data_IF_357498335938
#
_entry.id   IF_357498335938
#
_cell.length_a   1.000
_cell.length_b   1.000
_cell.length_c   1.000
_cell.angle_alpha   90.00
_cell.angle_beta   90.00
_cell.angle_gamma   90.00
#
_symmetry.space_group_name_H-M   'P 1'
#
loop_
_entity.id
_entity.type
_entity.pdbx_description
1 polymer ?
#
# COMPACT_ATOMS: atom_id res chain seq x y z
N UNK A 1 -1.38 2.24 13.54
CA UNK A 1 -0.53 2.56 12.81
C UNK A 1 -1.98 2.97 11.35
N UNK A 2 -2.11 4.10 11.46
CA UNK A 2 -3.24 4.49 10.95
C UNK A 2 -2.42 4.81 9.28
N UNK A 3 -3.02 4.22 7.90
CA UNK A 3 -2.97 4.43 6.59
C UNK A 3 -3.35 5.79 6.03
N UNK A 4 -2.11 6.44 5.93
CA UNK A 4 -2.45 7.71 5.71
C UNK A 4 -3.69 7.68 4.32
N UNK A 5 -4.28 8.59 4.10
CA UNK A 5 -5.28 8.71 3.03
C UNK A 5 -4.66 8.97 1.56
N UNK A 6 -5.16 7.88 0.90
CA UNK A 6 -4.66 7.71 -0.27
C UNK A 6 -5.85 8.91 -1.44
N UNK A 7 -5.01 9.35 -2.65
CA UNK A 7 -6.15 9.86 -3.48
C UNK A 7 -7.30 8.73 -3.77
N UNK A 8 -8.43 9.31 -4.30
CA UNK A 8 -9.33 7.76 -5.22
C UNK A 8 -8.78 7.91 -6.10
N UNK A 9 -8.72 6.10 -6.27
CA UNK A 9 -8.65 5.38 -7.15
C UNK A 9 -9.06 5.76 -8.39
N UNK A 10 -8.44 6.20 -9.47
CA UNK A 10 -8.69 6.57 -11.00
C UNK A 10 -9.12 5.01 -11.63
N UNK A 11 -10.74 4.53 -11.06
CA UNK A 11 -11.25 3.66 -11.37
C UNK A 11 -11.74 4.00 -12.83
N UNK A 12 -11.89 3.17 -14.14
CA UNK A 12 -12.06 3.14 -15.56
C UNK A 12 -13.06 3.99 -15.84
N UNK A 13 -12.97 4.96 -17.08
CA UNK A 13 -13.56 4.99 -17.95
C UNK A 13 -14.61 6.79 -17.60
N UNK A 14 -14.18 7.57 -17.74
CA UNK A 14 -14.85 8.47 -18.45
C UNK A 14 -14.28 9.93 -19.29
N UNK A 15 -14.52 10.55 -20.16
CA UNK A 15 -13.66 12.55 -20.29
C UNK A 15 -14.97 12.85 -19.28
N UNK A 16 -14.79 13.36 -18.12
CA UNK A 16 -15.72 13.85 -17.24
C UNK A 16 -14.49 15.11 -17.42
N UNK A 17 -15.15 16.66 -17.02
CA UNK A 17 -14.23 17.89 -16.65
C UNK A 17 -13.49 17.45 -15.55
N UNK A 18 -11.92 17.43 -16.09
CA UNK A 18 -10.83 17.77 -14.78
C UNK A 18 -10.62 19.05 -14.55
N UNK A 19 -11.11 18.92 -13.21
CA UNK A 19 -10.29 20.58 -11.97
C UNK A 19 -9.10 20.25 -11.89
N UNK A 20 -8.85 21.58 -12.22
CA UNK A 20 -7.08 21.78 -11.67
C UNK A 20 -6.90 21.78 -10.28
N UNK A 21 -8.23 22.07 -9.21
CA UNK A 21 -7.86 22.21 -7.77
C UNK A 21 -9.24 21.47 -7.53
N UNK A 22 -8.79 20.31 -6.80
CA UNK A 22 -9.56 19.66 -5.90
C UNK A 22 -9.42 20.04 -4.44
N UNK A 23 -11.02 19.23 -3.56
CA UNK A 23 -10.95 19.74 -2.34
C UNK A 23 -11.98 18.30 -2.34
N UNK A 24 -11.61 17.77 -0.74
CA UNK A 24 -12.19 16.64 -0.66
C UNK A 24 -12.26 17.07 1.18
N UNK A 25 -13.59 16.98 1.88
CA UNK A 25 -14.04 17.03 2.89
C UNK A 25 -14.42 16.05 3.94
N UNK A 26 -13.92 15.57 4.87
CA UNK A 26 -14.10 14.90 5.41
C UNK A 26 -14.74 15.39 6.83
N UNK A 27 -16.11 15.08 6.80
CA UNK A 27 -16.87 15.75 8.75
C UNK A 27 -16.89 13.87 9.26
N UNK A 28 -16.03 14.67 10.60
CA UNK A 28 -15.90 13.79 11.55
C UNK A 28 -17.49 13.45 12.34
N UNK A 29 -17.41 12.01 12.98
CA UNK A 29 -18.89 12.10 13.28
C UNK A 29 -18.54 10.81 14.61
N UNK A 30 -19.07 11.33 15.48
CA UNK A 30 -18.93 10.44 16.96
C UNK A 30 -19.76 9.86 17.01
N UNK A 31 -20.08 8.36 17.37
CA UNK A 31 -21.37 7.64 17.40
C UNK A 31 -20.75 7.17 19.37
N UNK A 32 -22.00 7.15 19.85
CA UNK A 32 -22.26 6.57 21.15
C UNK A 32 -23.49 6.29 21.50
N UNK A 33 -24.04 5.19 22.47
CA UNK A 33 -25.53 4.93 22.88
C UNK A 33 -25.52 4.96 24.41
N UNK A 34 -26.81 4.51 24.70
CA UNK A 34 -27.10 5.11 25.92
C UNK A 34 -28.46 4.05 26.12
N UNK A 35 -28.52 3.54 27.68
CA UNK A 35 -29.57 2.59 27.72
C UNK A 35 -29.73 3.25 29.13
N UNK A 36 -31.28 3.17 29.53
CA UNK A 36 -31.87 3.75 30.53
C UNK A 36 -33.24 2.29 30.70
N UNK A 37 -33.09 2.13 31.51
CA UNK A 37 -34.37 1.38 32.44
C UNK A 37 -35.40 1.89 33.50
N UNK A 38 -36.62 2.10 33.38
CA UNK A 38 -36.75 2.62 34.20
C UNK A 38 -38.40 1.68 34.74
N UNK A 39 -38.40 1.04 35.80
CA UNK A 39 -38.41 -0.21 37.26
C UNK A 39 -40.15 0.26 37.27
N UNK A 40 -40.65 -0.59 37.60
CA UNK A 40 -42.13 -0.48 37.59
C UNK A 40 -42.57 0.57 37.00
N UNK A 41 -42.47 0.79 35.54
CA UNK A 41 -43.10 1.71 34.74
C UNK A 41 -44.82 2.01 34.93
N UNK A 42 -45.42 0.92 34.97
CA UNK A 42 -46.93 1.22 34.96
C UNK A 42 -47.79 1.67 35.74
N UNK A 43 -46.40 1.92 37.02
CA UNK A 43 -46.83 2.83 38.84
C UNK A 43 -46.37 4.05 38.50
N UNK A 44 -45.71 4.43 37.39
CA UNK A 44 -45.44 6.14 37.22
C UNK A 44 -46.41 7.07 37.19
N UNK A 45 -46.07 7.57 38.29
CA UNK A 45 -47.21 8.36 39.15
C UNK A 45 -46.92 10.20 38.25
N UNK A 46 -46.24 10.84 37.33
CA UNK A 46 -46.13 11.52 36.05
C UNK A 46 -47.52 11.90 35.55
N UNK A 47 -47.76 13.21 35.69
CA UNK A 47 -48.73 13.50 34.80
C UNK A 47 -48.86 13.84 33.59
N UNK A 48 -49.76 13.89 32.93
CA UNK A 48 -49.48 14.89 31.65
C UNK A 48 -48.44 15.71 31.39
N UNK A 49 -47.55 16.22 30.66
CA UNK A 49 -46.58 17.20 30.68
C UNK A 49 -45.48 16.73 31.89
N UNK A 50 -45.60 16.11 32.79
CA UNK A 50 -44.60 15.97 33.71
C UNK A 50 -43.49 15.45 33.38
N UNK A 51 -42.55 15.12 33.38
CA UNK A 51 -41.31 14.37 32.96
C UNK A 51 -40.35 13.63 33.60
N UNK A 52 -39.97 12.57 33.37
CA UNK A 52 -38.70 11.88 33.91
C UNK A 52 -37.59 12.20 33.56
N UNK A 53 -36.31 12.36 34.02
CA UNK A 53 -35.23 12.68 33.48
C UNK A 53 -34.49 11.04 33.59
N UNK A 54 -33.33 10.91 32.95
CA UNK A 54 -32.70 10.20 33.09
C UNK A 54 -30.91 10.55 33.77
N UNK A 55 -30.05 9.86 34.16
CA UNK A 55 -28.87 10.35 34.23
C UNK A 55 -28.02 10.89 32.93
N UNK A 56 -26.87 11.74 33.31
CA UNK A 56 -26.43 12.24 32.03
C UNK A 56 -25.36 11.13 31.88
N UNK A 57 -25.35 11.20 30.32
CA UNK A 57 -24.37 10.53 30.03
C UNK A 57 -23.52 11.12 28.24
N UNK A 58 -22.07 10.74 28.26
CA UNK A 58 -21.14 11.23 27.21
C UNK A 58 -20.75 10.78 26.38
N UNK A 59 -20.07 10.58 25.40
CA UNK A 59 -19.69 9.81 24.45
C UNK A 59 -18.22 9.30 25.07
N UNK A 60 -17.56 9.98 26.02
CA UNK A 60 -16.32 9.25 26.87
C UNK A 60 -16.59 9.95 28.31
N UNK A 61 -15.80 9.09 29.46
CA UNK A 61 -16.15 10.04 30.73
C UNK A 61 -15.55 11.09 30.73
N UNK A 62 -14.58 11.73 29.88
CA UNK A 62 -13.96 12.87 30.25
C UNK A 62 -14.54 13.81 29.31
N UNK A 63 -15.43 14.00 27.97
CA UNK A 63 -16.55 14.83 27.76
C UNK A 63 -17.05 15.87 28.46
N UNK A 64 -16.78 16.83 28.26
CA UNK A 64 -17.67 18.03 28.69
C UNK A 64 -18.99 18.07 28.43
N UNK A 65 -19.31 17.20 26.81
CA UNK A 65 -20.41 17.56 26.44
C UNK A 65 -21.68 16.61 26.91
N UNK A 66 -22.62 16.97 27.88
CA UNK A 66 -23.26 16.00 28.74
C UNK A 66 -24.32 16.30 28.37
N UNK A 67 -25.28 15.01 28.05
CA UNK A 67 -26.47 14.31 27.42
C UNK A 67 -27.57 13.76 28.31
N UNK A 68 -29.06 13.96 28.60
CA UNK A 68 -29.85 12.92 28.85
C UNK A 68 -30.95 12.81 28.49
N UNK A 69 -31.62 11.69 28.66
CA UNK A 69 -33.19 11.86 27.72
C UNK A 69 -34.12 11.87 29.13
N UNK A 70 -35.20 12.69 28.23
CA UNK A 70 -36.28 13.00 28.90
C UNK A 70 -37.62 12.58 28.46
N UNK A 71 -38.52 11.69 28.82
CA UNK A 71 -39.73 10.73 28.81
C UNK A 71 -40.74 11.87 29.82
N UNK A 72 -41.99 11.80 29.01
CA UNK A 72 -43.14 12.00 29.11
C UNK A 72 -43.85 10.98 29.05
N UNK A 73 -44.34 10.57 30.39
CA UNK A 73 -45.05 8.93 29.96
C UNK A 73 -46.53 8.89 29.54
N UNK A 74 -47.12 10.03 30.19
CA UNK A 74 -48.81 10.16 29.47
C UNK A 74 -48.60 11.25 28.40
N UNK A 75 -47.40 11.65 27.86
CA UNK A 75 -47.72 12.77 26.85
C UNK A 75 -47.39 13.88 26.93
N UNK A 76 -46.88 14.67 26.43
CA UNK A 76 -46.53 16.13 26.77
C UNK A 76 -47.64 17.30 27.07
N UNK A 77 -48.27 17.08 26.45
CA UNK A 77 -49.85 17.65 26.16
C UNK A 77 -51.35 17.26 25.40
N UNK A 78 -51.80 17.61 24.79
CA UNK A 78 -53.42 16.77 24.85
C UNK A 78 -53.28 16.21 23.06
N UNK A 79 -52.53 16.74 22.29
CA UNK A 79 -52.18 16.17 21.17
C UNK A 79 -51.45 14.65 21.22
N UNK A 80 -50.70 14.60 22.36
CA UNK A 80 -50.18 13.43 22.53
C UNK A 80 -50.45 12.80 23.86
N UNK A 81 -51.20 12.78 24.66
CA UNK A 81 -52.06 12.49 25.73
C UNK A 81 -51.96 10.53 25.71
N UNK A 82 -52.37 10.59 24.94
CA UNK A 82 -52.32 8.89 24.09
C UNK A 82 -50.76 7.73 24.04
N UNK A 83 -49.82 8.91 24.24
CA UNK A 83 -48.58 8.40 23.71
C UNK A 83 -47.56 8.58 24.73
N UNK A 84 -46.20 7.99 25.16
CA UNK A 84 -45.18 8.22 25.44
C UNK A 84 -44.30 8.69 24.36
N UNK A 85 -43.76 10.36 25.15
CA UNK A 85 -42.66 11.48 24.51
C UNK A 85 -41.85 10.69 24.95
N UNK A 86 -40.57 10.98 23.86
CA UNK A 86 -39.26 11.12 24.16
C UNK A 86 -38.37 11.62 23.68
N UNK A 87 -37.15 12.48 24.37
CA UNK A 87 -36.40 13.36 23.73
C UNK A 87 -35.26 13.18 24.38
N UNK A 88 -33.82 13.23 23.30
CA UNK A 88 -32.89 13.52 23.84
C UNK A 88 -32.34 15.08 24.42
N UNK A 89 -31.59 15.49 25.23
CA UNK A 89 -31.39 17.34 25.78
C UNK A 89 -29.76 17.22 25.89
N UNK A 90 -29.36 17.87 25.42
CA UNK A 90 -28.23 18.75 25.25
C UNK A 90 -28.33 19.70 27.06
N UNK A 91 -27.61 18.97 28.04
CA UNK A 91 -27.36 19.24 28.85
C UNK A 91 -26.20 20.36 29.31
N UNK A 92 -25.19 19.92 29.01
CA UNK A 92 -23.76 20.92 28.93
C UNK A 92 -23.00 20.63 27.72
N UNK A 93 -22.38 21.70 26.97
CA UNK A 93 -21.82 22.18 26.21
C UNK A 93 -20.81 23.27 26.60
N UNK A 94 -19.66 22.30 26.04
CA UNK A 94 -18.65 23.76 25.85
C UNK A 94 -18.60 24.73 24.49
N UNK A 95 -19.04 23.78 23.62
CA UNK A 95 -19.38 24.76 22.30
C UNK A 95 -20.52 25.54 21.90
N UNK A 96 -20.82 26.52 21.45
CA UNK A 96 -21.72 27.26 20.95
C UNK A 96 -22.82 26.48 21.02
N UNK A 97 -22.87 25.91 19.67
CA UNK A 97 -23.75 24.88 18.92
C UNK A 97 -23.28 23.34 18.87
N UNK A 98 -23.86 21.94 18.62
CA UNK A 98 -23.52 21.08 18.06
C UNK A 98 -24.66 20.30 17.28
N UNK A 99 -24.13 19.68 16.56
CA UNK A 99 -24.98 19.05 15.39
C UNK A 99 -24.67 17.85 15.78
N UNK A 100 -26.63 16.75 15.84
CA UNK A 100 -26.36 15.32 16.08
C UNK A 100 -27.49 15.14 15.58
N UNK A 101 -27.50 13.59 14.96
CA UNK A 101 -28.47 13.02 14.59
C UNK A 101 -28.90 11.94 16.12
N UNK A 102 -29.88 11.24 16.25
CA UNK A 102 -29.90 10.40 17.37
C UNK A 102 -31.40 9.50 16.70
N UNK A 103 -30.82 7.89 17.24
CA UNK A 103 -32.27 7.19 17.47
C UNK A 103 -32.66 6.77 18.79
N UNK A 104 -34.06 6.45 18.80
CA UNK A 104 -34.71 6.18 20.01
C UNK A 104 -35.15 4.46 19.38
N UNK A 105 -35.21 3.45 20.48
CA UNK A 105 -35.45 1.97 20.49
C UNK A 105 -36.13 1.54 21.43
N UNK A 106 -36.72 0.72 21.97
CA UNK A 106 -37.33 -0.23 22.93
C UNK A 106 -36.04 -1.32 23.21
N UNK A 107 -36.29 -1.95 24.00
CA UNK A 107 -35.27 -3.58 24.28
C UNK A 107 -36.56 -4.21 24.69
N UNK A 108 -36.87 -5.32 23.58
CA UNK A 108 -37.66 -6.43 24.80
C UNK A 108 -36.96 -7.31 25.31
N UNK A 109 -37.57 -8.26 25.87
CA UNK A 109 -37.47 -9.31 26.78
C UNK A 109 -35.93 -10.10 26.02
N UNK A 110 -35.96 -10.38 24.75
CA UNK A 110 -34.34 -10.94 24.19
C UNK A 110 -33.74 -10.13 24.20
N UNK A 111 -33.30 -8.80 24.40
CA UNK A 111 -32.48 -7.90 24.69
C UNK A 111 -32.55 -7.09 22.86
N UNK A 112 -33.21 -7.20 22.56
CA UNK A 112 -33.96 -6.78 20.76
C UNK A 112 -34.21 -5.51 20.48
N UNK A 113 -33.33 -5.18 19.68
CA UNK A 113 -34.36 -3.35 19.49
C UNK A 113 -35.31 -3.29 18.82
N UNK A 114 -36.18 -2.87 19.19
CA UNK A 114 -37.72 -2.73 18.62
C UNK A 114 -38.47 -1.13 18.07
N UNK A 115 -39.32 -0.95 17.80
CA UNK A 115 -40.04 0.14 17.37
C UNK A 115 -39.12 1.33 17.56
N UNK A 116 -38.42 1.22 16.45
CA UNK A 116 -37.01 2.32 16.48
C UNK A 116 -37.52 3.71 15.97
N UNK A 117 -36.85 4.75 16.24
CA UNK A 117 -37.07 5.76 15.67
C UNK A 117 -36.11 6.58 15.40
N UNK A 118 -36.09 6.96 14.05
CA UNK A 118 -34.50 8.16 13.68
C UNK A 118 -34.44 9.38 13.19
N UNK A 119 -34.12 10.18 13.20
CA UNK A 119 -34.01 12.11 13.17
C UNK A 119 -33.92 12.05 11.97
N UNK A 120 -34.53 12.48 11.02
CA UNK A 120 -34.52 12.58 9.66
C UNK A 120 -32.67 13.28 9.24
N UNK A 121 -32.32 14.08 9.63
CA UNK A 121 -31.05 15.16 10.16
C UNK A 121 -30.60 15.50 11.10
N UNK A 122 -29.24 16.06 10.99
CA UNK A 122 -28.86 16.11 12.44
C UNK A 122 -29.39 17.29 12.66
N UNK A 123 -29.97 17.82 14.20
CA UNK A 123 -30.59 18.96 14.49
C UNK A 123 -29.50 19.57 15.22
N UNK A 124 -29.80 21.17 15.37
CA UNK A 124 -28.79 21.65 15.85
C UNK A 124 -29.57 21.79 17.16
N UNK A 125 -28.75 21.69 18.48
CA UNK A 125 -28.86 21.55 19.76
C UNK A 125 -27.72 22.61 20.43
N UNK A 126 -27.94 23.47 21.39
CA UNK A 126 -27.52 24.37 21.86
C UNK A 126 -27.66 24.08 23.97
N UNK A 127 -26.96 24.68 24.52
CA UNK A 127 -26.97 24.11 25.80
C UNK A 127 -28.73 24.44 26.23
N UNK A 128 -29.45 23.34 27.00
CA UNK A 128 -30.73 23.15 27.25
C UNK A 128 -32.09 23.18 26.63
N UNK A 129 -31.34 22.74 25.11
CA UNK A 129 -32.24 22.47 24.21
C UNK A 129 -32.41 21.01 23.80
N UNK A 130 -33.76 20.40 23.23
CA UNK A 130 -34.05 18.95 23.45
C UNK A 130 -34.65 18.74 21.92
N UNK A 131 -34.51 17.67 21.08
CA UNK A 131 -35.21 17.14 20.09
C UNK A 131 -35.65 15.75 20.15
N UNK A 132 -36.58 15.56 19.65
CA UNK A 132 -37.03 14.07 20.24
C UNK A 132 -38.58 13.96 19.11
N UNK A 133 -39.38 13.08 19.86
CA UNK A 133 -40.10 12.27 19.35
C UNK A 133 -41.85 12.80 20.08
N UNK A 134 -42.58 13.74 20.28
CA UNK A 134 -43.71 14.01 21.02
C UNK A 134 -44.77 12.65 21.13
N UNK A 135 -44.98 11.91 19.72
CA UNK A 135 -45.78 10.98 19.73
C UNK A 135 -44.56 9.20 19.36
N UNK A 136 -43.45 9.49 20.67
CA UNK A 136 -42.50 7.97 20.31
C UNK A 136 -43.73 6.79 20.32
N UNK A 137 -44.42 6.15 21.34
CA UNK A 137 -45.06 5.10 20.86
C UNK A 137 -46.67 5.10 21.72
N UNK A 138 -47.64 4.66 21.45
CA UNK A 138 -48.81 4.84 21.52
C UNK A 138 -48.47 4.14 22.93
N UNK A 139 -49.38 4.74 24.58
CA UNK A 139 -49.52 3.92 25.44
C UNK A 139 -50.09 2.44 25.73
N UNK A 140 -51.04 2.30 25.23
CA UNK A 140 -52.11 1.51 24.97
C UNK A 140 -51.38 -0.35 24.16
N UNK A 141 -50.56 0.51 23.27
CA UNK A 141 -49.67 -0.82 23.08
C UNK A 141 -48.45 -0.93 23.52
N UNK A 142 -48.00 -0.19 24.26
CA UNK A 142 -46.64 -0.16 25.10
C UNK A 142 -46.90 -1.23 26.34
N UNK A 143 -48.27 -0.89 26.94
CA UNK A 143 -48.85 -1.39 28.09
C UNK A 143 -49.19 -2.69 28.13
N UNK A 144 -49.38 -3.18 26.94
CA UNK A 144 -50.50 -4.54 26.17
C UNK A 144 -49.13 -5.60 26.47
N UNK A 145 -49.25 -6.65 27.45
CA UNK A 145 -48.68 -7.71 27.54
C UNK A 145 -47.87 -8.78 26.16
N UNK A 146 -49.05 -8.37 25.70
CA UNK A 146 -48.99 -9.32 24.94
C UNK A 146 -47.76 -9.20 23.55
N UNK A 147 -47.45 -7.19 24.02
CA UNK A 147 -46.40 -7.13 23.05
C UNK A 147 -44.87 -6.99 23.46
N UNK A 148 -44.75 -7.59 24.48
CA UNK A 148 -43.66 -7.99 25.47
C UNK A 148 -42.61 -6.93 25.39
N UNK A 149 -43.28 -5.45 25.54
CA UNK A 149 -42.49 -4.39 25.61
C UNK A 149 -42.14 -3.91 26.84
N UNK A 150 -42.86 -4.22 28.07
CA UNK A 150 -42.36 -4.01 29.41
C UNK A 150 -41.70 -5.31 30.38
N UNK A 151 -40.70 -6.34 30.04
CA UNK A 151 -40.49 -7.51 30.75
C UNK A 151 -40.46 -6.83 32.01
N UNK A 152 -41.22 -7.96 32.98
CA UNK A 152 -41.33 -7.43 34.77
C UNK A 152 -41.21 -5.92 34.94
N UNK A 153 -42.41 -5.20 34.40
CA UNK A 153 -42.77 -4.04 34.48
C UNK A 153 -41.26 -3.20 34.08
N UNK A 154 -40.58 -3.60 33.29
CA UNK A 154 -39.55 -2.65 32.99
C UNK A 154 -39.14 -1.74 31.42
N UNK A 155 -39.53 -0.97 31.63
CA UNK A 155 -39.37 0.17 30.18
C UNK A 155 -37.71 0.39 30.17
N UNK A 156 -37.10 -0.38 28.94
CA UNK A 156 -35.73 -0.25 28.87
C UNK A 156 -35.61 0.48 27.23
N UNK A 157 -35.53 1.86 27.65
CA UNK A 157 -34.82 2.91 26.39
C UNK A 157 -33.58 2.51 25.75
N UNK A 158 -33.67 2.28 24.54
CA UNK A 158 -32.07 2.50 24.03
C UNK A 158 -31.79 3.34 22.66
N UNK A 159 -31.09 4.62 23.49
CA UNK A 159 -30.64 5.32 22.39
C UNK A 159 -29.47 5.62 21.55
N UNK A 160 -29.03 5.98 20.32
CA UNK A 160 -27.91 5.76 19.61
C UNK A 160 -27.86 7.24 19.12
N UNK A 161 -26.82 8.28 19.86
CA UNK A 161 -26.75 9.62 19.44
C UNK A 161 -25.32 9.64 18.55
N UNK A 162 -25.34 10.00 17.18
CA UNK A 162 -24.00 10.49 16.26
C UNK A 162 -24.01 12.10 16.14
N UNK A 163 -22.97 12.79 16.94
CA UNK A 163 -22.79 14.17 17.09
C UNK A 163 -21.36 14.33 15.98
N UNK A 164 -21.75 15.51 14.98
CA UNK A 164 -20.81 15.98 14.17
C UNK A 164 -20.02 16.69 14.47
N UNK A 165 -18.58 16.51 14.51
CA UNK A 165 -17.45 16.90 15.01
C UNK A 165 -16.75 17.83 13.38
N UNK A 166 -16.05 18.80 13.77
CA UNK A 166 -15.05 19.71 12.84
C UNK A 166 -14.67 19.17 11.86
N UNK A 167 -15.08 19.33 11.00
CA UNK A 167 -15.00 18.93 9.01
C UNK A 167 -13.01 19.43 8.96
N UNK A 168 -12.60 18.79 8.57
CA UNK A 168 -11.16 18.35 7.80
C UNK A 168 -10.90 18.25 6.25
N UNK A 169 -10.97 19.70 5.52
CA UNK A 169 -10.66 19.90 4.11
C UNK A 169 -9.10 19.49 4.04
N UNK A 170 -9.41 18.34 2.95
CA UNK A 170 -7.72 17.63 2.43
C UNK A 170 -8.23 18.89 0.70
N UNK A 171 -7.26 19.71 0.63
CA UNK A 171 -7.51 20.07 -0.63
C UNK A 171 -6.28 20.00 -1.79
N UNK A 172 -5.99 19.38 -2.62
CA UNK A 172 -5.03 19.41 -3.85
C UNK A 172 -5.03 20.13 -5.10
N UNK A 173 -3.72 20.30 -5.83
CA UNK A 173 -3.74 20.48 -7.15
C UNK A 173 -3.52 19.44 -7.85
N UNK A 174 -4.50 19.34 -8.96
CA UNK A 174 -4.31 18.11 -9.83
C UNK A 174 -3.35 18.70 -10.99
N UNK A 175 -2.01 18.56 -10.79
CA UNK A 175 -1.23 19.22 -11.75
C UNK A 175 -1.22 18.24 -12.72
N UNK A 176 -1.91 18.09 -14.20
CA UNK A 176 -2.17 18.06 -15.34
C UNK A 176 -0.84 18.09 -15.92
N UNK A 177 0.13 17.37 -15.44
CA UNK A 177 1.28 17.23 -16.51
C UNK A 177 0.85 16.30 -17.13
N UNK A 178 0.00 16.68 -18.34
CA UNK A 178 -0.03 15.52 -20.18
C UNK A 178 1.17 14.92 -19.66
N UNK A 179 1.13 13.88 -19.11
CA UNK A 179 2.11 12.95 -19.21
C UNK A 179 1.76 12.83 -20.85
N UNK A 180 2.25 13.19 -21.87
CA UNK A 180 2.68 13.04 -23.52
C UNK A 180 3.15 12.09 -23.04
N UNK A 181 2.46 10.65 -22.86
CA UNK A 181 2.99 9.18 -23.70
C UNK A 181 3.96 10.22 -24.87
N UNK A 182 5.32 9.81 -24.18
CA UNK A 182 6.52 9.91 -25.45
C UNK A 182 6.11 9.11 -26.27
N UNK A 183 6.49 9.15 -27.55
CA UNK A 183 6.43 8.23 -28.89
C UNK A 183 6.98 7.20 -28.34
N UNK A 184 6.80 5.96 -28.49
CA UNK A 184 7.41 5.35 -28.05
C UNK A 184 8.40 4.97 -28.36
N UNK A 185 9.68 4.95 -27.37
CA UNK A 185 10.60 4.77 -27.01
C UNK A 185 11.65 3.81 -27.60
N UNK A 186 10.53 2.28 -27.31
CA UNK A 186 11.32 0.97 -27.63
C UNK A 186 12.15 1.10 -28.52
N UNK A 187 12.19 2.27 -30.09
CA UNK A 187 13.62 2.00 -30.77
C UNK A 187 14.58 2.68 -30.30
N UNK A 188 14.32 4.06 -30.17
CA UNK A 188 15.44 4.80 -28.85
C UNK A 188 16.83 3.69 -27.77
N UNK A 189 15.13 3.36 -26.83
CA UNK A 189 15.81 2.26 -25.62
C UNK A 189 16.48 1.42 -26.28
N UNK A 190 16.04 0.75 -26.83
CA UNK A 190 16.22 -0.82 -27.74
C UNK A 190 17.77 -0.43 -28.53
N UNK A 191 18.01 0.91 -29.27
CA UNK A 191 19.48 1.41 -29.77
C UNK A 191 20.51 1.49 -28.48
N UNK A 192 20.03 1.13 -27.45
CA UNK A 192 21.11 1.09 -26.77
C UNK A 192 22.09 -0.53 -26.86
N UNK A 193 21.52 -1.48 -27.31
CA UNK A 193 21.90 -2.69 -27.71
C UNK A 193 21.89 -2.39 -29.48
N UNK A 194 23.32 -2.73 -29.60
CA UNK A 194 23.37 -2.33 -31.59
C UNK A 194 23.12 -3.53 -32.03
N UNK A 195 22.61 -5.03 -31.19
CA UNK A 195 22.07 -5.83 -31.56
C UNK A 195 20.29 -5.64 -32.16
N UNK A 196 20.10 -5.22 -31.02
CA UNK A 196 18.44 -4.82 -31.31
C UNK A 196 18.34 -3.45 -32.39
N UNK A 197 19.11 -2.59 -32.50
CA UNK A 197 19.78 -1.11 -33.46
C UNK A 197 18.92 -1.91 -34.39
N UNK A 198 20.57 -3.33 -34.71
CA UNK A 198 20.19 -4.16 -36.04
C UNK A 198 19.26 -4.26 -36.64
N UNK A 199 18.64 -5.37 -36.13
CA UNK A 199 17.33 -6.17 -36.14
C UNK A 199 16.14 -4.94 -36.96
N UNK A 200 16.10 -3.69 -36.44
CA UNK A 200 15.28 -2.86 -36.53
C UNK A 200 15.27 -2.43 -37.40
N UNK A 201 17.23 -1.84 -38.06
CA UNK A 201 17.36 -0.60 -38.83
C UNK A 201 17.78 -1.48 -40.28
N UNK A 202 17.58 -2.85 -40.56
CA UNK A 202 17.03 -3.07 -42.03
C UNK A 202 16.01 -3.49 -42.20
N UNK A 203 15.84 -3.94 -43.60
CA UNK A 203 14.43 -4.21 -43.88
C UNK A 203 13.68 -5.70 -43.27
N UNK A 204 14.59 -6.46 -42.50
CA UNK A 204 14.09 -7.99 -42.44
C UNK A 204 12.39 -8.17 -42.20
N UNK A 205 12.19 -9.33 -42.45
CA UNK A 205 10.85 -9.64 -42.06
C UNK A 205 10.55 -9.17 -40.28
N UNK A 206 11.47 -9.11 -39.71
CA UNK A 206 11.10 -8.69 -38.16
C UNK A 206 10.71 -7.21 -38.11
N UNK A 207 11.39 -6.24 -39.05
CA UNK A 207 10.99 -4.93 -38.77
C UNK A 207 9.57 -4.48 -39.80
N UNK A 208 8.98 -5.85 -40.98
CA UNK A 208 7.96 -5.48 -41.67
C UNK A 208 7.13 -6.27 -40.52
N UNK A 209 6.90 -6.95 -39.71
CA UNK A 209 5.95 -7.96 -38.40
C UNK A 209 6.22 -7.02 -37.12
N UNK A 210 6.67 -6.23 -37.08
CA UNK A 210 6.66 -5.35 -35.79
C UNK A 210 7.17 -6.81 -34.68
N UNK A 211 7.41 -7.46 -34.69
CA UNK A 211 7.07 -8.72 -33.78
C UNK A 211 8.75 -9.55 -33.38
N UNK A 212 9.37 -9.52 -32.83
CA UNK A 212 10.72 -10.09 -32.91
C UNK A 212 10.61 -11.65 -31.66
N UNK A 213 10.76 -12.87 -32.18
CA UNK A 213 10.33 -13.90 -30.97
C UNK A 213 12.03 -14.29 -30.77
N UNK A 214 12.00 -14.25 -29.31
CA UNK A 214 13.66 -14.66 -28.33
C UNK A 214 12.96 -16.06 -28.05
N UNK A 215 13.80 -17.01 -28.48
CA UNK A 215 13.54 -18.27 -28.27
C UNK A 215 14.98 -18.79 -27.09
N UNK A 216 16.14 -18.21 -27.01
CA UNK A 216 17.39 -18.68 -26.59
C UNK A 216 17.15 -18.16 -25.23
N UNK A 217 16.55 -17.29 -24.70
CA UNK A 217 16.99 -16.30 -23.30
C UNK A 217 15.43 -17.00 -22.48
N UNK A 218 15.93 -17.54 -20.90
CA UNK A 218 15.13 -17.71 -20.13
C UNK A 218 13.68 -16.34 -19.86
N UNK A 219 12.49 -16.42 -20.18
CA UNK A 219 11.87 -15.13 -19.27
C UNK A 219 12.15 -14.19 -18.56
N UNK A 220 12.63 -15.16 -17.28
CA UNK A 220 12.89 -14.48 -16.47
C UNK A 220 14.30 -13.40 -16.32
N UNK A 221 15.10 -14.04 -17.24
CA UNK A 221 16.57 -13.23 -17.43
C UNK A 221 16.27 -12.19 -18.58
N UNK A 222 15.44 -12.44 -19.43
CA UNK A 222 15.14 -11.45 -20.46
C UNK A 222 14.20 -10.58 -20.12
N UNK A 223 13.49 -10.61 -19.00
CA UNK A 223 12.52 -10.15 -18.30
C UNK A 223 13.81 -8.45 -17.10
N UNK A 224 14.33 -9.46 -16.73
CA UNK A 224 16.02 -8.50 -16.32
C UNK A 224 16.76 -7.63 -17.07
N UNK A 225 17.03 -8.19 -18.11
CA UNK A 225 17.92 -7.70 -19.30
C UNK A 225 17.04 -6.50 -19.69
N UNK A 226 15.68 -6.64 -19.91
CA UNK A 226 14.74 -5.46 -20.31
C UNK A 226 14.96 -4.30 -19.32
N UNK A 227 14.25 -4.78 -17.98
CA UNK A 227 14.55 -4.08 -16.95
C UNK A 227 16.13 -3.19 -17.10
N UNK A 228 16.94 -3.69 -17.34
CA UNK A 228 18.23 -3.21 -17.37
C UNK A 228 18.40 -2.08 -18.81
N UNK A 229 17.93 -2.24 -19.97
CA UNK A 229 17.66 -1.76 -21.28
C UNK A 229 17.23 -0.54 -20.65
N UNK A 230 16.18 -0.30 -19.94
CA UNK A 230 14.89 0.71 -19.54
C UNK A 230 15.70 1.48 -18.23
N UNK A 231 15.97 1.02 -17.62
CA UNK A 231 16.10 1.63 -16.44
C UNK A 231 17.64 1.76 -15.49
N UNK A 232 18.94 1.05 -16.27
CA UNK A 232 20.18 1.44 -16.11
C UNK A 232 20.76 0.26 -15.12
N UNK A 233 19.12 -0.45 -14.33
CA UNK A 233 19.39 -1.04 -13.21
C UNK A 233 19.16 -2.88 -13.36
N UNK A 234 19.69 -3.89 -13.05
CA UNK A 234 19.35 -5.18 -12.25
C UNK A 234 19.70 -5.44 -11.12
N UNK A 235 18.57 -5.12 -10.65
CA UNK A 235 18.41 -5.66 -9.14
C UNK A 235 18.25 -6.90 -8.17
N UNK A 236 18.16 -7.95 -9.77
CA UNK A 236 17.96 -9.51 -9.60
C UNK A 236 19.39 -10.30 -9.76
N UNK A 237 20.29 -9.29 -10.11
CA UNK A 237 21.56 -10.00 -10.66
C UNK A 237 22.49 -10.71 -10.70
N UNK A 238 22.33 -10.29 -8.79
CA UNK A 238 22.93 -11.39 -7.77
C UNK A 238 22.30 -12.91 -8.36
N UNK A 239 21.39 -13.39 -8.47
CA UNK A 239 20.56 -14.54 -8.44
C UNK A 239 20.60 -15.60 -9.83
N UNK A 240 21.23 -14.52 -10.67
CA UNK A 240 21.16 -15.11 -12.00
C UNK A 240 22.30 -14.31 -12.85
N UNK A 241 23.64 -14.07 -12.87
CA UNK A 241 24.43 -13.62 -13.29
C UNK A 241 25.23 -14.09 -14.20
N UNK A 242 25.32 -15.69 -14.37
CA UNK A 242 25.87 -16.40 -15.35
C UNK A 242 25.07 -16.49 -16.55
N UNK A 243 23.81 -16.59 -16.50
CA UNK A 243 22.32 -16.66 -17.75
C UNK A 243 22.51 -14.68 -17.74
N UNK A 244 22.54 -13.80 -17.45
CA UNK A 244 22.19 -12.59 -17.78
C UNK A 244 23.44 -12.10 -18.57
N UNK A 245 24.73 -12.66 -17.84
CA UNK A 245 26.49 -12.32 -18.98
C UNK A 245 25.70 -13.05 -19.86
N UNK A 246 25.47 -13.85 -20.15
CA UNK A 246 25.00 -14.83 -21.76
C UNK A 246 24.22 -14.02 -22.26
N UNK A 247 23.24 -13.67 -21.98
CA UNK A 247 22.34 -12.65 -22.55
C UNK A 247 23.14 -11.31 -22.88
N UNK A 248 23.97 -10.54 -22.06
CA UNK A 248 24.40 -9.19 -22.02
C UNK A 248 25.16 -9.37 -23.08
N UNK A 249 26.41 -10.48 -23.45
CA UNK A 249 27.06 -10.44 -24.40
C UNK A 249 26.15 -10.82 -25.57
N UNK A 250 25.28 -11.93 -25.69
CA UNK A 250 24.18 -11.69 -27.01
C UNK A 250 23.90 -10.64 -27.19
N UNK A 251 23.18 -9.61 -26.72
CA UNK A 251 22.72 -8.65 -27.01
C UNK A 251 23.21 -7.23 -26.78
N UNK A 252 24.98 -7.51 -26.72
CA UNK A 252 25.79 -6.36 -27.08
C UNK A 252 25.44 -5.22 -25.78
N UNK A 253 25.43 -5.60 -24.24
CA UNK A 253 25.41 -4.45 -23.40
C UNK A 253 26.11 -4.67 -22.36
N UNK A 254 27.53 -3.56 -23.25
CA UNK A 254 28.53 -3.92 -22.37
C UNK A 254 28.37 -3.55 -20.86
N UNK A 255 27.91 -2.39 -20.59
CA UNK A 255 27.88 -2.16 -18.76
C UNK A 255 27.23 -3.12 -17.96
N UNK A 256 26.19 -4.16 -18.87
CA UNK A 256 25.26 -4.71 -17.97
C UNK A 256 26.50 -6.02 -17.81
N UNK A 257 27.02 -6.09 -18.87
CA UNK A 257 28.28 -7.52 -18.83
C UNK A 257 29.38 -7.56 -17.46
N UNK A 258 29.36 -6.04 -17.21
CA UNK A 258 30.91 -5.51 -16.75
C UNK A 258 30.27 -5.77 -15.15
N UNK A 259 28.58 -5.41 -14.68
CA UNK A 259 27.99 -5.70 -13.93
C UNK A 259 28.29 -7.11 -12.91
N UNK A 260 27.84 -8.30 -14.39
CA UNK A 260 27.48 -9.41 -14.20
C UNK A 260 28.71 -9.86 -13.94
N UNK A 261 30.37 -9.72 -14.96
CA UNK A 261 31.20 -9.49 -13.97
C UNK A 261 32.00 -9.71 -12.79
N UNK A 262 31.31 -8.14 -12.28
CA UNK A 262 31.66 -7.74 -10.50
C UNK A 262 31.47 -8.79 -9.93
N UNK A 263 29.68 -9.56 -10.03
CA UNK A 263 29.10 -9.88 -9.21
C UNK A 263 29.46 -11.67 -9.15
N UNK A 264 30.03 -12.14 -10.29
CA UNK A 264 30.52 -13.34 -10.41
C UNK A 264 31.62 -13.56 -9.51
N UNK A 265 32.63 -12.54 -10.06
CA UNK A 265 34.20 -12.20 -9.33
C UNK A 265 34.01 -12.29 -7.74
N UNK A 266 32.61 -11.65 -7.45
CA UNK A 266 32.72 -11.15 -5.89
C UNK A 266 32.10 -12.36 -5.41
N UNK A 267 31.86 -13.60 -6.27
CA UNK A 267 31.32 -15.41 -5.72
C UNK A 267 32.18 -16.09 -6.26
N UNK A 268 33.46 -16.16 -6.32
CA UNK A 268 34.56 -16.82 -6.86
C UNK A 268 35.12 -17.64 -5.71
N UNK A 269 34.92 -18.92 -6.01
CA UNK A 269 35.30 -19.81 -4.68
C UNK A 269 36.54 -21.33 -5.30
N UNK A 270 37.20 -21.75 -4.71
CA UNK A 270 37.58 -22.81 -4.94
C UNK A 270 36.97 -23.42 -6.23
N UNK A 271 36.00 -23.80 -5.83
CA UNK A 271 34.87 -25.21 -6.42
C UNK A 271 34.63 -24.45 -7.75
N UNK A 272 34.22 -23.16 -7.95
CA UNK A 272 33.51 -22.64 -8.97
C UNK A 272 34.49 -21.84 -9.75
N UNK A 273 35.17 -22.13 -9.82
CA UNK A 273 36.29 -20.76 -10.38
C UNK A 273 36.63 -21.49 -12.20
N UNK A 274 36.93 -22.59 -12.03
CA UNK A 274 36.71 -23.25 -13.51
C UNK A 274 36.03 -23.34 -14.51
N UNK A 275 34.69 -23.54 -13.85
CA UNK A 275 33.40 -23.28 -14.41
C UNK A 275 33.13 -22.00 -14.80
N UNK A 276 33.43 -20.97 -13.89
CA UNK A 276 33.35 -19.49 -14.53
C UNK A 276 34.55 -19.13 -15.12
N UNK A 277 35.64 -19.65 -15.30
CA UNK A 277 36.57 -19.31 -16.62
C UNK A 277 36.05 -19.77 -18.02
N UNK A 278 35.48 -20.45 -17.79
CA UNK A 278 34.90 -21.52 -18.83
C UNK A 278 33.61 -20.31 -19.37
N UNK A 279 32.89 -20.11 -18.69
CA UNK A 279 31.98 -19.24 -18.67
C UNK A 279 32.49 -17.54 -19.59
N UNK A 280 33.63 -17.19 -18.38
CA UNK A 280 34.22 -15.53 -19.15
C UNK A 280 34.71 -15.97 -20.46
N UNK A 281 35.52 -16.94 -20.75
CA UNK A 281 35.97 -17.20 -22.26
C UNK A 281 35.03 -17.15 -23.04
N UNK A 282 33.72 -18.17 -22.73
CA UNK A 282 32.44 -18.46 -23.65
C UNK A 282 31.89 -16.84 -24.29
N UNK A 283 31.67 -16.06 -23.12
CA UNK A 283 31.26 -14.70 -23.40
C UNK A 283 32.19 -13.44 -23.51
N UNK A 284 33.47 -13.84 -23.86
CA UNK A 284 34.13 -12.70 -23.64
C UNK A 284 34.25 -11.78 -22.63
N UNK A 285 34.27 -12.26 -21.95
CA UNK A 285 34.19 -11.79 -20.57
C UNK A 285 35.53 -11.34 -19.72
N UNK A 286 36.63 -10.72 -20.31
CA UNK A 286 37.85 -10.24 -20.12
C UNK A 286 38.38 -10.25 -18.65
N UNK A 287 37.61 -9.29 -18.36
CA UNK A 287 37.78 -8.63 -16.48
C UNK A 287 37.82 -10.04 -16.02
N UNK A 288 36.61 -10.21 -15.70
CA UNK A 288 36.32 -11.51 -15.00
C UNK A 288 37.30 -12.49 -15.30
N UNK A 289 37.56 -13.04 -16.41
CA UNK A 289 38.63 -14.10 -16.79
C UNK A 289 39.69 -13.79 -16.45
N UNK A 290 40.43 -12.55 -16.14
CA UNK A 290 41.84 -11.94 -15.91
C UNK A 290 41.91 -12.46 -14.23
N UNK A 291 40.54 -11.83 -13.68
CA UNK A 291 39.92 -11.92 -12.42
C UNK A 291 40.26 -13.89 -11.67
N UNK A 292 39.27 -14.52 -12.54
CA UNK A 292 39.67 -16.15 -12.39
C UNK A 292 40.49 -16.35 -12.25
N UNK A 293 41.16 -15.80 -13.55
CA UNK A 293 43.18 -16.27 -13.87
C UNK A 293 43.93 -16.13 -12.26
N UNK A 294 43.72 -15.02 -12.07
CA UNK A 294 44.36 -14.64 -10.76
C UNK A 294 44.12 -15.36 -9.53
N UNK A 295 42.87 -15.15 -9.52
CA UNK A 295 42.73 -16.07 -8.27
C UNK A 295 42.93 -17.90 -8.32
N UNK A 296 42.98 -18.72 -9.90
CA UNK A 296 43.62 -19.78 -10.08
C UNK A 296 45.25 -19.70 -9.36
N UNK A 297 45.48 -18.60 -9.36
CA UNK A 297 47.25 -18.70 -9.69
C UNK A 297 47.50 -18.44 -7.99
N UNK A 298 46.58 -18.05 -7.16
CA UNK A 298 46.62 -17.77 -5.82
C UNK A 298 46.43 -18.81 -4.81
N UNK A 299 45.15 -19.61 -5.24
CA UNK A 299 45.05 -20.98 -4.76
C UNK A 299 45.40 -22.18 -5.35
N UNK A 300 46.33 -22.34 -6.91
CA UNK A 300 46.34 -23.49 -7.20
C UNK A 300 46.70 -25.17 -6.91
N UNK A 301 46.96 -24.45 -5.58
CA UNK A 301 47.16 -26.07 -4.73
C UNK A 301 45.48 -26.83 -4.48
N UNK A 302 44.98 -26.16 -4.32
CA UNK A 302 43.96 -26.74 -3.74
C UNK A 302 42.33 -26.78 -5.41
N UNK A 303 42.86 -25.63 -6.09
CA UNK A 303 42.02 -25.70 -7.62
C UNK A 303 42.35 -27.03 -8.23
N UNK A 304 43.93 -27.53 -8.79
CA UNK A 304 43.83 -28.24 -9.24
C UNK A 304 43.51 -29.41 -8.43
N UNK A 305 43.00 -30.11 -7.70
CA UNK A 305 42.44 -31.33 -7.25
C UNK A 305 40.79 -31.26 -7.05
N UNK A 306 40.42 -29.81 -7.82
CA UNK A 306 38.88 -29.92 -7.94
C UNK A 306 37.91 -30.72 -9.21
N UNK A 307 36.87 -31.56 -8.86
CA UNK A 307 36.83 -32.09 -10.37
C UNK A 307 36.29 -30.57 -11.41
N UNK A 308 35.97 -29.73 -11.28
CA UNK A 308 35.94 -28.73 -12.13
C UNK A 308 36.73 -28.92 -12.80
N UNK A 309 38.03 -28.23 -12.39
CA UNK A 309 39.49 -28.01 -12.79
C UNK A 309 39.99 -29.30 -14.05
N UNK A 310 39.83 -30.75 -13.46
CA UNK A 310 40.17 -31.46 -14.12
C UNK A 310 39.01 -31.90 -15.21
N UNK A 311 38.25 -31.73 -15.07
CA UNK A 311 37.25 -31.32 -16.46
C UNK A 311 37.52 -30.31 -17.62
N UNK A 312 37.83 -29.20 -16.64
CA UNK A 312 38.58 -28.08 -17.95
C UNK A 312 39.53 -28.73 -18.96
N UNK A 313 40.57 -29.15 -17.93
CA UNK A 313 41.90 -29.46 -18.61
C UNK A 313 41.82 -30.52 -19.51
N UNK A 314 40.62 -31.39 -19.47
CA UNK A 314 39.94 -31.98 -21.09
C UNK A 314 39.07 -31.45 -21.97
N UNK A 315 38.09 -30.74 -21.58
CA UNK A 315 37.45 -29.90 -22.37
C UNK A 315 38.13 -28.62 -22.59
N UNK A 316 38.40 -27.43 -22.26
CA UNK A 316 39.21 -26.65 -22.32
C UNK A 316 40.90 -26.45 -22.11
N UNK A 317 41.44 -26.93 -23.02
CA UNK A 317 42.93 -26.83 -22.69
C UNK A 317 43.70 -25.54 -23.10
N UNK A 318 43.18 -25.03 -23.94
CA UNK A 318 43.80 -23.22 -23.87
C UNK A 318 43.64 -22.67 -23.06
N UNK A 319 42.96 -22.37 -22.04
CA UNK A 319 42.45 -21.89 -20.65
C UNK A 319 43.86 -22.09 -19.88
N UNK A 320 44.17 -23.18 -19.64
CA UNK A 320 45.16 -24.54 -18.77
C UNK A 320 46.73 -23.29 -19.63
N UNK A 321 46.46 -23.32 -20.35
CA UNK A 321 47.40 -22.85 -21.26
C UNK A 321 47.79 -21.11 -20.68
N UNK A 322 46.90 -20.59 -20.98
CA UNK A 322 46.82 -18.85 -21.16
C UNK A 322 47.05 -18.39 -19.11
N UNK A 323 46.54 -19.31 -18.25
CA UNK A 323 46.64 -19.19 -17.01
C UNK A 323 48.15 -19.50 -16.84
N UNK A 324 48.74 -20.83 -17.26
CA UNK A 324 49.98 -20.73 -16.69
C UNK A 324 51.05 -19.65 -17.50
N UNK A 325 50.44 -19.32 -18.75
CA UNK A 325 51.20 -18.01 -19.67
C UNK A 325 50.98 -16.64 -18.44
N UNK A 326 49.76 -16.32 -17.55
CA UNK A 326 49.57 -15.38 -16.71
C UNK A 326 50.99 -15.38 -15.63
N UNK A 327 50.65 -16.55 -15.32
CA UNK A 327 51.62 -16.68 -14.17
C UNK A 327 53.15 -16.75 -14.59
N UNK A 328 53.51 -17.41 -15.55
CA UNK A 328 54.82 -17.05 -16.06
C UNK A 328 55.40 -15.52 -16.11
N UNK A 329 54.35 -14.52 -16.58
CA UNK A 329 54.59 -13.27 -16.63
C UNK A 329 54.85 -12.20 -15.76
N UNK A 330 53.61 -12.54 -14.59
CA UNK A 330 53.62 -12.21 -13.19
C UNK A 330 55.21 -12.36 -12.66
N UNK A 331 56.03 -13.20 -12.76
CA UNK A 331 57.11 -13.82 -12.10
C UNK A 331 58.80 -13.12 -12.61
N UNK A 332 58.03 -11.98 -13.88
CA UNK A 332 59.58 -11.61 -14.26
C UNK A 332 59.67 -9.92 -13.75
N UNK A 333 60.58 -9.34 -13.39
CA UNK A 333 61.17 -8.25 -12.41
C UNK A 333 61.28 -7.45 -13.44
N UNK A 334 60.54 -6.12 -14.13
CA UNK A 334 61.07 -5.44 -15.34
C UNK A 334 62.46 -4.23 -14.63
N UNK A 335 63.44 -5.08 -15.35
CA UNK A 335 65.05 -3.86 -15.05
C UNK A 335 64.84 -2.57 -15.76
N UNK A 336 64.63 -1.38 -15.00
CA UNK A 336 64.34 -0.34 -14.84
C UNK A 336 65.75 0.31 -15.59
N UNK A 337 65.86 1.03 -16.91
CA UNK A 337 66.42 1.17 -16.89
C UNK A 337 66.70 3.21 -16.52
N UNK A 338 66.89 4.00 -15.87
CA UNK A 338 66.96 5.18 -16.02
C UNK A 338 66.96 5.96 -16.95
N UNK A 339 65.70 6.73 -17.53
CA UNK A 339 65.80 7.59 -17.98
C UNK A 339 66.17 9.16 -17.84
N UNK A 340 67.31 10.10 -18.25
CA UNK A 340 67.97 11.23 -17.41
C UNK A 340 66.72 12.18 -17.78
N UNK A 341 66.84 12.87 -16.83
CA UNK A 341 66.02 14.37 -16.97
C UNK A 341 66.65 15.47 -18.19
N UNK A 342 65.54 15.94 -18.60
CA UNK A 342 66.05 17.26 -19.27
C UNK A 342 64.91 18.79 -18.60
N UNK A 343 66.29 19.03 -18.03
CA UNK A 343 65.61 20.91 -17.54
C UNK A 343 65.06 21.40 -18.35
N UNK A 344 64.34 22.14 -18.78
CA UNK A 344 63.85 23.40 -19.24
C UNK A 344 63.48 24.59 -18.63
N UNK A 345 64.97 25.39 -19.02
CA UNK A 345 65.12 26.80 -18.60
C UNK A 345 64.21 27.58 -19.43
#
# INVERSE_FOLDING_TARGET
>A
MSREPSPPLSGDMSAGPIAESWCYTQVKVVKFSYMWTINNFSFCREEMGEVLKSSTFSSSPSDKMKWCLRVNPKGLDDESKDYLSLYLLLVSCPKSEVRAKFKFSLLNAKREETKAMESQRAYRFVQGKDWGFKKFIRRDFLLDEANGLLPDDKLTLFCEVSVVQDSVNISGHTNTNTLKVPECRLAEDLARSPVFNAMFEHEMEESKKNRVEINDVDPEVFKEMMRFIYTGKAPNLDKMADNLLAAADKYALERLKVMCEEALCSNLSVENVADTLVLADLHSAEQLKAQAIDFINSQATDIMETSGWKSMIQSHPHLVAEAFRALASAQCPQFAVPRKRLKQS
#
